data_IF_768803841271
#
_entry.id   IF_768803841271
#
_cell.length_a   1.000
_cell.length_b   1.000
_cell.length_c   1.000
_cell.angle_alpha   90.00
_cell.angle_beta   90.00
_cell.angle_gamma   90.00
#
_symmetry.space_group_name_H-M   'P 1'
#
loop_
_entity.id
_entity.type
_entity.pdbx_description
1 polymer ?
#
# COMPACT_ATOMS: atom_id res chain seq x y z
N UNK A 1 -90.54 1.79 -12.03
CA UNK A 1 -89.78 0.44 -11.95
C UNK A 1 -88.25 0.18 -12.13
N UNK A 2 -87.24 0.43 -11.62
CA UNK A 2 -86.25 -1.00 -11.41
C UNK A 2 -85.80 -1.37 -12.58
N UNK A 3 -84.21 -1.41 -13.02
CA UNK A 3 -83.22 -1.51 -12.52
C UNK A 3 -81.74 -1.08 -13.47
N UNK A 4 -81.01 -0.18 -12.97
CA UNK A 4 -79.96 -0.11 -12.23
C UNK A 4 -78.57 -1.18 -12.86
N UNK A 5 -77.93 -1.09 -14.12
CA UNK A 5 -76.82 -1.29 -14.31
C UNK A 5 -75.61 -0.76 -14.24
N UNK A 6 -74.73 -0.86 -13.47
CA UNK A 6 -73.17 -0.26 -13.01
C UNK A 6 -72.48 -1.21 -13.91
N UNK A 7 -71.61 -0.33 -14.67
CA UNK A 7 -70.37 -1.41 -15.18
C UNK A 7 -69.42 -0.63 -14.24
N UNK A 8 -68.69 -1.41 -13.04
CA UNK A 8 -67.52 -1.20 -12.86
C UNK A 8 -66.30 -1.56 -13.60
N UNK A 9 -65.08 -0.73 -13.56
CA UNK A 9 -64.07 -1.33 -14.01
C UNK A 9 -62.84 -2.30 -13.89
N UNK A 10 -62.63 -3.32 -14.06
CA UNK A 10 -62.16 -4.48 -13.96
C UNK A 10 -60.95 -3.86 -13.12
N UNK A 11 -60.77 -4.30 -11.66
CA UNK A 11 -59.19 -3.84 -10.90
C UNK A 11 -58.67 -5.30 -11.27
N UNK A 12 -57.36 -5.17 -11.80
CA UNK A 12 -56.58 -6.34 -12.07
C UNK A 12 -55.78 -6.42 -10.45
N UNK A 13 -56.10 -7.68 -10.40
CA UNK A 13 -55.63 -8.30 -8.88
C UNK A 13 -54.57 -9.03 -9.66
N UNK A 14 -53.09 -8.74 -9.66
CA UNK A 14 -51.84 -9.89 -9.24
C UNK A 14 -51.58 -9.55 -7.86
N UNK A 15 -51.29 -10.55 -7.54
CA UNK A 15 -50.80 -10.67 -6.12
C UNK A 15 -49.03 -9.91 -6.15
N UNK A 16 -48.80 -8.94 -5.30
CA UNK A 16 -47.60 -8.21 -5.27
C UNK A 16 -46.68 -9.12 -4.25
N UNK A 17 -46.10 -10.43 -5.52
CA UNK A 17 -44.86 -11.06 -4.84
C UNK A 17 -43.91 -9.93 -3.77
N UNK A 18 -44.26 -10.19 -1.93
CA UNK A 18 -43.05 -9.48 -1.40
C UNK A 18 -41.76 -9.24 -1.79
N UNK A 19 -41.46 -8.12 -2.32
CA UNK A 19 -40.13 -7.89 -2.62
C UNK A 19 -39.05 -8.68 -1.89
N UNK A 20 -37.85 -9.37 -2.05
CA UNK A 20 -37.39 -10.21 -1.30
C UNK A 20 -36.65 -8.60 -0.69
N UNK A 21 -36.37 -9.09 0.58
CA UNK A 21 -35.85 -8.21 1.64
C UNK A 21 -34.26 -8.37 0.86
N UNK A 22 -33.94 -6.94 0.76
CA UNK A 22 -32.37 -7.09 -0.08
C UNK A 22 -31.96 -7.05 1.51
N UNK A 23 -31.17 -7.96 2.31
CA UNK A 23 -29.98 -8.30 2.89
C UNK A 23 -29.01 -7.14 2.47
N UNK A 24 -28.83 -6.26 3.59
CA UNK A 24 -28.29 -5.58 3.76
C UNK A 24 -26.83 -6.06 3.54
N UNK A 25 -25.68 -6.18 2.39
CA UNK A 25 -24.62 -6.32 2.92
C UNK A 25 -23.74 -5.45 4.12
N UNK A 26 -23.56 -6.49 5.05
CA UNK A 26 -22.40 -6.14 6.12
C UNK A 26 -21.50 -5.09 5.40
N UNK A 27 -21.62 -3.43 5.52
CA UNK A 27 -20.22 -2.52 4.89
C UNK A 27 -19.50 -3.15 5.69
N UNK A 28 -18.66 -3.98 5.27
CA UNK A 28 -17.00 -3.64 5.35
C UNK A 28 -16.92 -2.83 4.45
N UNK A 29 -16.41 -2.29 4.32
CA UNK A 29 -16.79 -0.59 3.21
C UNK A 29 -14.84 -1.39 2.95
N UNK A 30 -14.43 -1.36 1.91
CA UNK A 30 -13.01 -1.50 1.31
C UNK A 30 -12.14 0.06 2.07
N UNK A 31 -11.77 -0.89 2.83
CA UNK A 31 -10.46 0.44 3.73
C UNK A 31 -9.16 -0.13 4.30
N UNK A 32 -8.38 0.10 3.80
CA UNK A 32 -6.98 -0.18 4.53
C UNK A 32 -7.03 -0.76 5.80
N UNK A 33 -7.74 -0.07 6.70
CA UNK A 33 -7.68 -0.28 8.13
C UNK A 33 -8.23 -1.76 8.38
N UNK A 34 -8.93 -2.34 7.67
CA UNK A 34 -8.77 -3.68 7.97
C UNK A 34 -7.87 -4.71 7.44
N UNK A 35 -6.92 -4.23 6.71
CA UNK A 35 -6.01 -5.19 6.03
C UNK A 35 -5.38 -5.49 6.82
N UNK A 36 -5.10 -6.61 7.68
CA UNK A 36 -3.92 -7.14 8.56
C UNK A 36 -2.38 -7.11 8.09
N UNK A 37 -1.23 -6.27 9.36
CA UNK A 37 0.06 -6.38 8.73
C UNK A 37 0.45 -7.90 7.67
N UNK A 38 0.27 -8.98 8.40
CA UNK A 38 0.72 -9.86 7.39
C UNK A 38 0.19 -11.30 8.25
N UNK A 39 0.61 -12.42 7.51
CA UNK A 39 -0.21 -13.67 7.61
C UNK A 39 0.81 -14.07 8.54
N UNK A 40 2.20 -14.05 9.06
CA UNK A 40 3.15 -14.86 9.67
C UNK A 40 4.09 -13.60 9.51
N UNK A 41 3.96 -12.89 10.71
CA UNK A 41 5.39 -11.58 10.75
C UNK A 41 6.59 -12.07 11.13
N UNK A 42 7.65 -12.03 10.88
CA UNK A 42 8.22 -10.95 10.15
C UNK A 42 8.31 -11.59 8.36
N UNK A 43 7.92 -12.95 8.49
CA UNK A 43 8.42 -13.48 7.13
C UNK A 43 7.45 -12.96 5.72
N UNK A 44 6.41 -13.10 6.42
CA UNK A 44 4.91 -12.56 5.35
C UNK A 44 3.87 -11.44 5.44
N UNK A 45 4.18 -10.36 4.82
CA UNK A 45 3.04 -8.94 5.24
C UNK A 45 2.63 -9.18 4.06
N UNK A 46 1.61 -7.97 3.68
CA UNK A 46 0.70 -6.97 3.48
C UNK A 46 1.88 -6.07 2.97
N UNK A 47 1.58 -5.55 1.52
CA UNK A 47 1.99 -3.82 1.37
C UNK A 47 1.40 -3.21 1.08
N UNK A 48 0.40 -2.45 1.10
CA UNK A 48 -0.61 -1.30 0.40
C UNK A 48 0.23 -0.62 -0.32
N UNK A 49 0.26 -0.55 -1.60
CA UNK A 49 1.26 0.32 -2.67
C UNK A 49 0.51 1.84 -2.69
N UNK A 50 0.84 2.66 -2.78
CA UNK A 50 0.91 4.27 -3.00
C UNK A 50 0.75 4.56 -3.96
N UNK A 51 2.59 4.30 -4.89
CA UNK A 51 2.46 4.66 -5.70
C UNK A 51 3.78 3.87 -6.51
N UNK A 52 3.22 3.38 -7.65
CA UNK A 52 3.38 2.38 -8.74
C UNK A 52 4.94 3.34 -9.46
N UNK A 53 5.98 1.90 -9.56
CA UNK A 53 6.91 2.34 -10.04
C UNK A 53 6.97 2.54 -11.58
N UNK A 54 7.09 4.15 -11.52
CA UNK A 54 7.52 4.65 -12.92
C UNK A 54 6.25 5.78 -13.36
N UNK A 55 5.68 5.82 -12.45
CA UNK A 55 4.18 6.92 -11.94
C UNK A 55 4.78 8.03 -12.24
N UNK A 56 3.99 9.06 -12.73
CA UNK A 56 4.00 10.35 -13.18
C UNK A 56 4.60 10.92 -11.51
N UNK A 57 5.66 12.10 -11.33
CA UNK A 57 5.72 12.64 -9.84
C UNK A 57 4.86 13.30 -9.02
N UNK A 58 4.47 12.04 -8.66
CA UNK A 58 3.11 12.83 -7.26
C UNK A 58 3.38 11.89 -6.47
N UNK A 59 3.59 12.25 -5.17
CA UNK A 59 3.73 11.70 -4.50
C UNK A 59 2.39 11.59 -3.55
N UNK A 60 2.12 10.16 -3.35
CA UNK A 60 0.40 9.96 -2.53
C UNK A 60 0.60 9.55 -1.59
N UNK A 61 0.00 9.47 -0.35
CA UNK A 61 0.18 8.60 0.85
C UNK A 61 -1.15 8.40 1.45
N UNK A 62 -1.60 6.80 2.06
CA UNK A 62 -2.65 6.88 2.47
C UNK A 62 -3.28 7.52 3.50
N UNK A 63 -3.96 8.11 3.38
CA UNK A 63 -5.17 8.44 4.96
C UNK A 63 -5.59 7.66 5.67
N UNK A 64 -5.07 7.56 6.77
CA UNK A 64 -5.68 6.41 8.04
C UNK A 64 -7.09 6.04 8.11
N UNK A 65 -7.45 7.62 8.28
CA UNK A 65 -8.93 7.81 8.63
C UNK A 65 -9.94 7.97 7.34
N UNK A 66 -9.51 8.18 6.28
CA UNK A 66 -10.17 8.09 5.48
C UNK A 66 -10.26 6.56 4.44
N UNK A 67 -9.64 6.17 4.69
CA UNK A 67 -8.85 4.73 3.53
C UNK A 67 -8.86 4.91 2.74
N UNK A 68 -8.08 6.07 2.14
CA UNK A 68 -8.28 6.60 0.81
C UNK A 68 -6.24 7.28 0.36
N UNK A 69 -6.22 7.25 -1.11
CA UNK A 69 -5.08 7.66 -1.17
C UNK A 69 -5.26 9.29 -1.33
N UNK A 70 -4.52 10.18 -0.87
CA UNK A 70 -4.32 11.45 -0.95
C UNK A 70 -3.20 11.95 -1.35
N UNK A 71 -3.07 13.15 -2.41
CA UNK A 71 -2.01 13.91 -3.03
C UNK A 71 -1.09 14.34 -2.07
N UNK A 72 -0.03 14.11 -0.89
CA UNK A 72 0.84 14.87 -0.04
C UNK A 72 1.59 15.95 -1.41
N UNK A 73 2.36 15.45 -2.06
CA UNK A 73 2.95 16.37 -2.72
C UNK A 73 3.21 16.30 -4.56
N UNK A 74 2.98 17.26 -5.37
CA UNK A 74 4.15 17.29 -6.26
C UNK A 74 5.69 17.37 -6.42
N UNK A 75 6.52 16.21 -7.09
CA UNK A 75 8.07 15.96 -6.84
C UNK A 75 8.52 16.69 -7.37
N UNK A 76 9.23 17.88 -6.46
CA UNK A 76 9.90 18.84 -7.51
C UNK A 76 10.98 18.67 -8.53
N UNK A 77 12.09 18.08 -7.82
CA UNK A 77 12.61 17.53 -9.45
C UNK A 77 12.26 16.60 -10.08
N UNK A 78 11.13 16.27 -10.44
CA UNK A 78 10.23 15.22 -11.68
C UNK A 78 10.62 14.26 -11.64
N UNK A 79 11.42 13.42 -10.47
CA UNK A 79 11.84 12.48 -10.62
C UNK A 79 10.76 11.22 -10.65
N UNK A 80 10.84 10.06 -11.09
CA UNK A 80 9.81 9.21 -10.61
C UNK A 80 10.47 7.90 -9.88
N UNK A 81 9.81 7.28 -8.90
CA UNK A 81 9.89 6.27 -8.47
C UNK A 81 10.30 5.17 -9.10
N UNK A 82 11.60 4.53 -9.07
CA UNK A 82 12.08 3.89 -9.66
C UNK A 82 11.81 2.02 -9.29
N UNK A 83 10.93 1.83 -8.34
CA UNK A 83 10.39 0.40 -7.53
C UNK A 83 9.15 1.04 -6.89
N UNK A 84 8.21 -0.10 -6.82
CA UNK A 84 6.74 0.64 -6.47
C UNK A 84 7.05 0.72 -5.09
N UNK A 85 6.12 1.89 -4.48
CA UNK A 85 6.16 2.50 -3.00
C UNK A 85 4.88 2.00 -2.49
N UNK A 86 5.03 1.96 -0.80
CA UNK A 86 3.57 1.46 -0.46
C UNK A 86 4.11 1.23 1.22
N UNK A 87 3.28 0.76 1.99
CA UNK A 87 3.90 0.19 3.21
C UNK A 87 2.91 -1.09 4.23
N UNK A 88 3.03 -1.46 5.19
CA UNK A 88 2.98 -2.35 6.12
C UNK A 88 1.23 -2.01 6.75
N UNK A 89 0.71 -2.17 6.92
CA UNK A 89 -0.42 -1.70 7.47
C UNK A 89 -0.96 -2.80 9.23
N UNK A 90 -1.32 -1.57 9.87
CA UNK A 90 -1.20 -2.06 11.19
C UNK A 90 0.74 -1.92 11.71
N UNK A 91 0.88 -1.33 11.24
CA UNK A 91 2.78 -1.07 11.79
C UNK A 91 2.99 0.30 12.13
N UNK A 92 3.88 0.64 13.00
CA UNK A 92 4.04 2.35 13.16
C UNK A 92 5.89 2.34 13.67
N UNK A 93 6.51 2.50 12.83
CA UNK A 93 7.63 3.19 12.70
C UNK A 93 8.37 4.33 13.58
N UNK A 94 9.05 4.06 13.71
CA UNK A 94 9.81 5.67 15.22
C UNK A 94 9.61 6.89 14.72
N UNK A 95 10.30 7.17 13.46
CA UNK A 95 8.86 8.23 12.99
C UNK A 95 7.46 9.10 13.39
N UNK A 96 6.92 7.72 13.62
CA UNK A 96 5.09 7.65 13.64
C UNK A 96 4.54 7.26 12.55
N UNK A 97 5.21 7.36 11.04
CA UNK A 97 4.74 6.71 9.89
C UNK A 97 4.35 4.80 10.04
N UNK A 98 4.10 3.93 9.10
CA UNK A 98 3.80 3.33 8.95
C UNK A 98 5.12 2.54 8.55
N UNK A 99 5.79 1.86 8.39
CA UNK A 99 6.73 0.66 7.82
C UNK A 99 6.67 0.51 6.78
N UNK A 100 7.50 1.83 5.95
CA UNK A 100 7.68 1.74 4.64
C UNK A 100 8.62 0.72 3.96
N UNK A 101 7.64 0.31 2.38
CA UNK A 101 8.98 -0.47 1.63
C UNK A 101 8.81 -0.44 0.34
N UNK A 102 9.97 -0.61 -0.29
CA UNK A 102 10.30 -0.47 -1.70
C UNK A 102 9.76 -1.96 -2.29
N UNK A 103 9.07 -2.06 -3.13
CA UNK A 103 8.76 -3.58 -3.64
C UNK A 103 9.19 -3.78 -5.26
N UNK A 104 10.07 -4.80 -5.34
CA UNK A 104 10.30 -4.87 -6.71
C UNK A 104 9.65 -6.08 -7.27
N UNK A 105 9.03 -5.60 -8.83
CA UNK A 105 8.07 -6.07 -10.07
C UNK A 105 8.60 -5.94 -10.80
N UNK A 106 8.56 -7.05 -11.86
CA UNK A 106 8.57 -6.94 -13.41
C UNK A 106 7.71 -5.44 -13.86
N UNK A 107 6.85 -5.38 -13.54
CA UNK A 107 5.62 -4.07 -13.74
C UNK A 107 5.00 -3.66 -12.89
N UNK A 108 4.86 -2.26 -13.04
CA UNK A 108 4.11 -1.43 -11.83
C UNK A 108 2.94 -2.22 -11.50
N UNK A 109 3.07 -2.08 -9.87
CA UNK A 109 1.45 -2.13 -9.50
C UNK A 109 0.67 -1.60 -9.37
N UNK A 110 -0.47 -1.67 -9.23
CA UNK A 110 -1.80 -0.84 -9.41
C UNK A 110 -1.51 0.05 -7.88
N UNK A 111 -1.92 1.37 -7.83
CA UNK A 111 -2.32 2.52 -6.52
C UNK A 111 -3.34 1.84 -6.08
N UNK A 112 -3.10 1.39 -4.58
CA UNK A 112 -4.35 1.15 -3.99
C UNK A 112 -4.65 -0.36 -3.55
N UNK A 113 -4.00 -1.20 -4.16
CA UNK A 113 -3.59 -3.05 -4.40
C UNK A 113 -2.78 -3.02 -2.37
N UNK A 114 -3.04 -4.69 -2.78
CA UNK A 114 -2.36 -5.05 -1.91
C UNK A 114 -1.03 -6.29 -2.20
N UNK A 115 -0.29 -6.22 -1.74
CA UNK A 115 0.40 -7.43 -2.28
C UNK A 115 0.97 -7.79 -1.25
N UNK A 116 1.21 -9.18 -1.40
CA UNK A 116 1.56 -10.46 -0.39
C UNK A 116 3.14 -10.64 -0.51
N UNK A 117 3.88 -10.40 0.57
CA UNK A 117 5.85 -9.60 0.56
C UNK A 117 6.88 -10.61 1.28
N UNK A 118 7.69 -10.53 1.02
CA UNK A 118 9.16 -11.34 1.81
C UNK A 118 9.98 -10.35 1.50
N UNK A 119 11.09 -9.58 3.02
CA UNK A 119 11.83 -8.99 2.54
C UNK A 119 12.97 -9.62 1.97
N UNK A 120 13.84 -8.81 1.72
CA UNK A 120 15.58 -8.59 1.03
C UNK A 120 16.49 -8.13 1.94
N UNK A 121 16.11 -7.08 2.30
CA UNK A 121 17.02 -6.24 2.85
C UNK A 121 15.89 -4.62 3.54
N UNK A 122 17.23 -4.09 3.79
CA UNK A 122 16.55 -2.71 3.67
C UNK A 122 17.66 -1.35 4.13
N UNK A 123 16.93 -0.06 2.88
CA UNK A 123 17.38 0.98 2.89
C UNK A 123 17.51 1.64 3.97
N UNK A 124 18.70 1.86 4.95
CA UNK A 124 19.02 2.64 6.45
C UNK A 124 19.27 4.01 5.66
N UNK A 125 18.35 5.16 5.72
CA UNK A 125 18.66 6.86 5.58
C UNK A 125 18.29 7.63 6.73
N UNK A 126 18.71 8.76 6.84
CA UNK A 126 18.32 9.57 7.71
C UNK A 126 18.12 10.66 6.73
N UNK A 127 17.14 11.75 7.25
CA UNK A 127 16.50 13.19 6.76
C UNK A 127 16.04 14.41 7.69
N UNK A 128 16.14 15.36 7.21
CA UNK A 128 15.15 16.36 8.14
C UNK A 128 14.58 16.26 9.44
N UNK A 129 13.92 14.54 9.14
CA UNK A 129 13.17 14.48 10.72
C UNK A 129 13.18 13.37 11.13
N UNK A 130 14.47 12.83 10.91
CA UNK A 130 15.29 11.75 11.26
C UNK A 130 15.28 10.71 11.10
N UNK A 131 15.29 9.09 11.42
CA UNK A 131 15.62 7.79 10.76
C UNK A 131 14.65 7.84 9.98
N UNK A 132 14.58 7.43 8.93
CA UNK A 132 13.68 7.19 7.72
C UNK A 132 14.34 6.05 7.27
N UNK A 133 13.96 4.45 7.92
CA UNK A 133 14.63 3.32 6.77
C UNK A 133 13.62 3.10 6.21
N UNK A 134 13.99 2.38 4.14
CA UNK A 134 12.61 1.81 3.60
C UNK A 134 13.15 -0.17 3.44
N UNK A 135 12.02 -0.34 4.05
CA UNK A 135 12.45 -2.18 3.63
C UNK A 135 12.01 -2.18 2.31
N UNK A 136 13.37 -3.14 1.48
CA UNK A 136 13.25 -3.85 0.43
C UNK A 136 12.38 -4.99 0.14
N UNK A 137 11.18 -5.19 -0.65
CA UNK A 137 11.30 -6.50 -0.82
C UNK A 137 10.64 -6.84 -1.86
N UNK A 138 10.18 -8.06 -2.28
CA UNK A 138 9.69 -8.33 -3.25
C UNK A 138 7.92 -9.64 -2.83
N UNK A 139 7.44 -9.80 -3.86
CA UNK A 139 6.17 -10.45 -4.13
C UNK A 139 6.54 -11.79 -3.96
N UNK A 140 5.65 -13.28 -2.65
CA UNK A 140 6.01 -14.02 -2.66
C UNK A 140 5.81 -15.23 -4.11
N UNK A 141 6.87 -15.88 -4.01
CA UNK A 141 7.54 -16.75 -5.75
C UNK A 141 6.38 -17.53 -6.63
N UNK A 142 5.18 -17.88 -5.55
CA UNK A 142 4.13 -18.12 -5.90
C UNK A 142 3.29 -17.03 -7.08
N UNK A 143 3.53 -16.04 -6.76
CA UNK A 143 2.58 -14.27 -7.15
C UNK A 143 3.54 -14.20 -8.39
N UNK A 144 4.86 -13.63 -8.00
CA UNK A 144 5.82 -13.04 -8.84
C UNK A 144 7.34 -14.24 -9.18
N UNK A 145 6.99 -15.11 -9.79
CA UNK A 145 8.03 -16.25 -10.17
C UNK A 145 9.35 -15.20 -10.80
N UNK A 146 9.24 -14.39 -11.52
CA UNK A 146 10.17 -13.27 -11.93
C UNK A 146 11.23 -12.79 -10.80
N UNK A 147 10.91 -12.72 -9.88
CA UNK A 147 11.83 -12.44 -8.84
C UNK A 147 12.12 -13.01 -7.70
N UNK A 148 11.73 -14.33 -8.11
CA UNK A 148 12.19 -16.02 -7.19
C UNK A 148 13.37 -16.11 -6.72
N UNK A 149 14.62 -15.84 -7.73
CA UNK A 149 15.57 -15.92 -7.62
C UNK A 149 16.64 -14.31 -6.90
N UNK A 150 15.45 -13.52 -6.69
CA UNK A 150 16.04 -12.63 -5.24
C UNK A 150 16.08 -13.06 -3.63
N UNK A 151 16.73 -13.56 -3.22
CA UNK A 151 16.42 -13.86 -1.80
C UNK A 151 17.49 -12.78 -0.51
N UNK A 152 18.29 -11.59 -1.19
CA UNK A 152 18.44 -11.01 0.17
C UNK A 152 18.72 -9.82 -0.98
N UNK A 153 18.93 -8.36 -0.29
CA UNK A 153 19.28 -7.32 -0.50
C UNK A 153 20.87 -7.78 -1.70
N UNK A 154 21.79 -8.56 -1.72
CA UNK A 154 23.04 -9.07 -2.60
C UNK A 154 22.49 -9.41 -3.84
N UNK A 155 21.26 -10.01 -3.72
CA UNK A 155 20.83 -10.36 -5.22
C UNK A 155 20.19 -9.50 -5.94
N UNK A 156 19.58 -8.65 -5.50
CA UNK A 156 19.17 -7.26 -6.44
C UNK A 156 20.50 -6.35 -7.28
N UNK A 157 20.24 -6.38 -8.94
CA UNK A 157 21.28 -6.06 -9.41
C UNK A 157 21.87 -4.53 -8.65
N UNK A 158 23.48 -4.45 -9.18
CA UNK A 158 23.73 -3.24 -8.13
C UNK A 158 23.43 -1.91 -8.87
N UNK A 159 23.26 -1.79 -10.21
CA UNK A 159 22.74 -0.56 -11.12
C UNK A 159 21.25 -0.28 -10.46
N UNK A 160 20.14 -1.13 -10.20
CA UNK A 160 18.96 -0.49 -9.45
C UNK A 160 19.28 0.33 -8.17
N UNK A 161 19.50 -0.80 -7.32
CA UNK A 161 20.48 -0.41 -5.92
C UNK A 161 20.79 0.89 -6.21
N UNK A 162 21.79 1.29 -7.03
CA UNK A 162 22.22 2.98 -7.28
C UNK A 162 21.22 3.50 -7.35
N UNK A 163 20.41 3.13 -8.40
CA UNK A 163 19.11 4.27 -8.99
C UNK A 163 18.24 4.02 -7.61
N UNK A 164 18.07 3.50 -6.82
CA UNK A 164 17.28 3.51 -5.65
C UNK A 164 17.85 4.71 -4.59
N UNK A 165 19.20 4.32 -4.13
CA UNK A 165 20.02 5.28 -3.51
C UNK A 165 19.82 6.91 -4.10
N UNK A 166 20.10 6.69 -5.45
CA UNK A 166 20.12 7.98 -6.36
C UNK A 166 18.86 9.12 -6.10
N UNK A 167 17.58 8.12 -6.19
CA UNK A 167 16.21 8.58 -5.99
C UNK A 167 16.32 9.26 -4.82
N UNK A 168 16.38 9.06 -3.43
CA UNK A 168 16.35 9.13 -2.33
C UNK A 168 16.98 10.26 -1.54
N UNK A 169 18.45 10.37 -2.27
CA UNK A 169 19.15 11.10 -1.66
C UNK A 169 18.75 12.82 -2.77
N UNK A 170 18.20 12.46 -3.72
CA UNK A 170 17.77 13.90 -4.75
C UNK A 170 16.01 14.06 -5.31
N UNK A 171 15.03 13.25 -4.87
CA UNK A 171 13.83 13.81 -5.31
C UNK A 171 13.24 14.62 -4.43
N UNK A 172 13.77 14.98 -3.27
CA UNK A 172 13.62 15.94 -2.33
C UNK A 172 14.43 17.35 -2.41
N UNK A 173 15.65 17.08 -3.63
CA UNK A 173 16.13 18.28 -3.97
C UNK A 173 15.78 19.50 -4.11
N UNK A 174 14.47 19.83 -4.46
CA UNK A 174 14.20 21.50 -5.43
C UNK A 174 12.90 21.65 -3.61
N UNK A 175 12.98 20.88 -2.75
CA UNK A 175 12.09 21.09 -1.45
C UNK A 175 12.83 22.07 -0.17
N UNK A 176 12.37 23.29 0.02
CA UNK A 176 12.96 24.29 1.01
C UNK A 176 13.43 23.17 1.89
N UNK A 177 14.35 23.35 2.14
CA UNK A 177 14.95 22.90 3.85
C UNK A 177 15.03 21.24 3.96
N UNK A 178 14.39 20.51 2.67
CA UNK A 178 14.43 19.30 3.11
C UNK A 178 15.75 18.62 2.84
N UNK A 179 16.20 17.24 2.96
CA UNK A 179 17.62 16.78 2.47
C UNK A 179 17.30 15.15 2.83
N UNK A 180 18.06 14.42 2.28
CA UNK A 180 18.43 13.10 2.56
C UNK A 180 19.62 12.28 2.13
N UNK A 181 20.12 11.67 3.26
CA UNK A 181 21.61 10.91 3.60
C UNK A 181 21.10 9.53 3.34
N UNK A 182 21.71 9.10 2.36
CA UNK A 182 21.47 7.24 2.56
C UNK A 182 22.34 7.22 2.94
N UNK A 183 22.73 5.60 4.17
CA UNK A 183 24.28 5.47 5.17
C UNK A 183 24.38 3.93 4.63
N UNK A 184 22.95 3.32 3.75
CA UNK A 184 23.81 2.27 3.10
C UNK A 184 22.49 1.22 3.19
N UNK A 185 22.78 -0.33 2.93
CA UNK A 185 22.00 -1.36 3.18
C UNK A 185 22.06 -2.08 4.27
N UNK A 186 20.81 -2.61 4.68
CA UNK A 186 21.55 -3.56 5.63
C UNK A 186 20.35 -5.27 5.07
N UNK A 187 20.95 -6.05 5.78
CA UNK A 187 20.08 -7.42 5.64
C UNK A 187 19.04 -8.07 6.39
N UNK A 188 18.80 -9.42 5.92
CA UNK A 188 17.07 -9.28 6.40
C UNK A 188 17.07 -9.43 7.72
N UNK A 189 18.05 -9.47 8.89
CA UNK A 189 18.01 -9.44 10.24
C UNK A 189 17.35 -8.27 10.69
N UNK A 190 17.90 -7.28 10.20
CA UNK A 190 17.42 -5.43 10.42
C UNK A 190 16.07 -5.69 10.00
N UNK A 191 15.90 -6.00 8.97
CA UNK A 191 14.37 -5.24 8.07
C UNK A 191 13.04 -6.60 9.18
N UNK A 192 13.69 -7.42 9.48
CA UNK A 192 12.74 -8.48 10.42
C UNK A 192 12.28 -7.24 11.85
N UNK A 193 13.45 -6.69 12.32
CA UNK A 193 13.51 -6.40 13.24
C UNK A 193 12.58 -5.00 13.35
N UNK A 194 12.79 -4.01 11.91
CA UNK A 194 11.86 -2.95 11.97
C UNK A 194 10.27 -3.60 11.69
N UNK A 195 10.29 -4.60 10.69
CA UNK A 195 8.80 -5.14 10.84
C UNK A 195 8.18 -5.24 12.24
N UNK A 196 8.81 -5.97 12.68
CA UNK A 196 8.50 -6.49 14.13
C UNK A 196 8.39 -5.35 15.49
N UNK A 197 9.11 -4.88 15.26
CA UNK A 197 9.12 -3.35 16.49
C UNK A 197 7.79 -3.03 15.71
N UNK A 198 8.14 -2.38 14.50
CA UNK A 198 6.91 -1.32 13.81
C UNK A 198 5.13 -2.03 14.30
N UNK A 199 4.97 -3.19 14.03
CA UNK A 199 3.97 -4.71 14.50
C UNK A 199 3.56 -4.48 16.28
N UNK A 200 4.71 -4.28 16.93
CA UNK A 200 4.49 -4.27 18.37
C UNK A 200 4.21 -2.61 18.68
N UNK A 201 4.76 -1.71 18.65
CA UNK A 201 4.63 -0.08 18.33
C UNK A 201 3.19 0.12 17.96
N UNK A 202 2.73 -0.51 16.91
CA UNK A 202 1.05 -0.13 16.47
C UNK A 202 0.13 -0.69 17.77
N UNK A 203 0.50 -1.57 18.17
CA UNK A 203 -0.42 -2.19 19.49
C UNK A 203 -0.45 -1.18 20.28
N UNK A 204 0.45 -0.10 20.69
CA UNK A 204 0.85 0.33 22.27
C UNK A 204 -0.37 1.48 21.99
#
# INVERSE_FOLDING_TARGET
MAHSLRGRPRRCSAPRRPCPEFHRPTESAMSFNHVPAGKDLPHDFNVIIEIPAQSDPVKYEADKELGLLVVDRFIGTGMRYPVNYGYIPQTLSGDGDPVDVLVITPFPLLAGSIVRSRVLGMLQMTDESGVDAKLVAVPHDKVCPMTANLKSIDDVPEYLKDQIKHFFEQYKALEKGKWVKVEGWAGIDAAHKEITDGAANYKK
#
